data_IF_254264705817
#
_entry.id   IF_254264705817
#
_cell.length_a   1.000
_cell.length_b   1.000
_cell.length_c   1.000
_cell.angle_alpha   90.00
_cell.angle_beta   90.00
_cell.angle_gamma   90.00
#
_symmetry.space_group_name_H-M   'P 1'
#
loop_
_entity.id
_entity.type
_entity.pdbx_description
1 polymer ?
#
# COMPACT_ATOMS: atom_id res chain seq x y z
N UNK A 1 -8.73 -62.14 -15.15
CA UNK A 1 -8.16 -62.12 -16.76
C UNK A 1 -9.52 -60.99 -17.24
N UNK A 2 -9.22 -59.77 -17.08
CA UNK A 2 -9.63 -59.30 -18.75
C UNK A 2 -9.54 -58.05 -18.10
N UNK A 3 -8.49 -57.31 -18.79
CA UNK A 3 -8.25 -55.82 -18.53
C UNK A 3 -8.98 -55.13 -19.69
N UNK A 4 -9.66 -53.77 -19.06
CA UNK A 4 -10.37 -53.17 -19.83
C UNK A 4 -9.93 -51.67 -20.20
N UNK A 5 -9.16 -51.67 -21.71
CA UNK A 5 -8.63 -50.36 -21.96
C UNK A 5 -9.71 -48.99 -22.11
N UNK A 6 -9.29 -48.35 -21.01
CA UNK A 6 -10.10 -46.84 -21.51
C UNK A 6 -9.39 -46.09 -22.67
N UNK A 7 -9.32 -45.50 -23.68
CA UNK A 7 -8.76 -44.70 -24.59
C UNK A 7 -8.86 -43.75 -23.98
N UNK A 8 -7.91 -42.83 -23.76
CA UNK A 8 -8.24 -41.48 -23.81
C UNK A 8 -8.37 -40.72 -25.35
N UNK A 9 -9.34 -39.96 -25.33
CA UNK A 9 -10.08 -39.22 -26.48
C UNK A 9 -9.18 -38.31 -26.67
N UNK A 10 -8.48 -37.93 -27.51
CA UNK A 10 -7.88 -36.82 -28.76
C UNK A 10 -8.77 -36.20 -28.96
N UNK A 11 -9.17 -35.19 -28.16
CA UNK A 11 -9.65 -33.54 -28.63
C UNK A 11 -8.64 -33.07 -29.09
N UNK A 12 -8.69 -32.89 -30.30
CA UNK A 12 -7.99 -31.44 -31.50
C UNK A 12 -8.69 -30.67 -31.46
N UNK A 13 -7.89 -29.72 -30.35
CA UNK A 13 -8.05 -28.51 -30.35
C UNK A 13 -7.23 -27.55 -31.43
N UNK A 14 -7.54 -27.47 -32.72
CA UNK A 14 -6.59 -27.04 -33.62
C UNK A 14 -6.55 -25.06 -33.39
N UNK A 15 -5.84 -24.99 -32.33
CA UNK A 15 -5.15 -23.65 -32.13
C UNK A 15 -3.80 -23.01 -30.72
N UNK A 16 -4.04 -24.21 -30.18
CA UNK A 16 -2.89 -23.98 -29.14
C UNK A 16 -1.37 -24.42 -30.27
N UNK A 17 -0.87 -23.02 -30.63
CA UNK A 17 0.86 -22.96 -31.06
C UNK A 17 1.17 -22.74 -29.54
N UNK A 18 1.81 -23.88 -29.01
CA UNK A 18 3.05 -24.25 -28.66
C UNK A 18 4.10 -23.44 -28.46
N UNK A 19 4.32 -21.79 -27.78
CA UNK A 19 5.15 -21.02 -28.44
C UNK A 19 5.77 -21.83 -27.34
N UNK A 20 6.91 -22.65 -28.07
CA UNK A 20 8.35 -22.99 -26.90
C UNK A 20 9.12 -21.61 -26.63
N UNK A 21 8.94 -21.16 -26.18
CA UNK A 21 9.28 -19.38 -25.46
C UNK A 21 10.53 -20.05 -24.44
N UNK A 22 11.55 -19.62 -25.09
CA UNK A 22 13.18 -20.12 -24.35
C UNK A 22 13.19 -19.37 -22.63
N UNK A 23 12.59 -19.95 -21.48
CA UNK A 23 13.04 -19.12 -20.31
C UNK A 23 14.79 -18.93 -20.63
N UNK A 24 14.43 -17.63 -20.81
CA UNK A 24 16.04 -17.00 -20.05
C UNK A 24 15.75 -17.19 -18.42
N UNK A 25 16.47 -17.64 -17.35
CA UNK A 25 16.48 -17.57 -16.33
C UNK A 25 16.74 -15.41 -16.42
N UNK A 26 15.77 -15.17 -15.88
CA UNK A 26 16.04 -13.67 -15.31
C UNK A 26 17.40 -13.58 -13.91
N UNK A 27 18.57 -12.77 -14.19
CA UNK A 27 19.17 -12.69 -13.20
C UNK A 27 18.66 -12.36 -12.53
N UNK A 28 18.93 -13.69 -11.29
CA UNK A 28 18.76 -13.71 -9.97
C UNK A 28 19.34 -13.25 -9.13
N UNK A 29 20.28 -12.15 -9.48
CA UNK A 29 21.36 -11.85 -8.46
C UNK A 29 21.12 -11.13 -7.36
N UNK A 30 21.60 -11.52 -6.27
CA UNK A 30 21.15 -10.66 -4.85
C UNK A 30 21.67 -9.07 -5.64
N UNK A 31 21.12 -8.42 -4.79
CA UNK A 31 22.02 -7.44 -4.30
C UNK A 31 22.73 -6.61 -4.07
N UNK A 32 23.70 -6.14 -5.13
CA UNK A 32 25.13 -6.12 -4.15
C UNK A 32 25.61 -5.17 -3.58
N UNK A 33 25.67 -5.01 -2.32
CA UNK A 33 26.33 -3.93 -1.57
C UNK A 33 26.92 -3.09 -1.21
N UNK A 34 27.65 -3.02 -2.44
CA UNK A 34 28.35 -2.08 -2.75
C UNK A 34 27.76 -0.78 -3.90
N UNK A 35 26.66 -1.44 -4.23
CA UNK A 35 25.54 -0.58 -5.25
C UNK A 35 25.55 0.36 -4.46
N UNK A 36 25.54 2.13 -5.00
CA UNK A 36 25.12 3.46 -4.38
C UNK A 36 23.87 3.39 -4.47
N UNK A 37 22.99 3.54 -3.41
CA UNK A 37 21.48 3.78 -3.12
C UNK A 37 20.98 4.23 -4.46
N UNK A 38 19.94 3.79 -4.73
CA UNK A 38 19.45 4.20 -5.93
C UNK A 38 18.27 5.52 -5.15
N UNK A 39 18.28 6.72 -6.14
CA UNK A 39 17.17 8.04 -5.90
C UNK A 39 16.18 7.20 -5.64
N UNK A 40 15.35 8.17 -5.03
CA UNK A 40 14.44 7.88 -4.44
C UNK A 40 12.97 8.32 -5.96
N UNK A 41 13.68 8.69 -6.76
CA UNK A 41 13.48 9.33 -8.32
C UNK A 41 12.94 7.45 -8.71
N UNK A 42 12.68 6.96 -8.43
CA UNK A 42 12.98 5.32 -9.35
C UNK A 42 11.71 5.06 -9.59
N UNK A 43 11.49 4.66 -11.20
CA UNK A 43 10.60 3.91 -11.12
C UNK A 43 10.11 2.07 -11.13
N UNK A 44 8.83 1.55 -11.12
CA UNK A 44 8.94 0.09 -11.23
C UNK A 44 9.52 -0.21 -12.96
N UNK A 45 9.67 -1.39 -13.03
CA UNK A 45 10.43 -2.13 -14.09
C UNK A 45 10.42 -3.34 -14.35
N UNK A 46 9.31 -3.62 -15.10
CA UNK A 46 9.48 -5.31 -16.14
C UNK A 46 9.67 -5.63 -17.47
N UNK A 47 9.69 -6.56 -17.57
CA UNK A 47 10.03 -6.84 -18.99
C UNK A 47 8.68 -7.47 -19.59
N UNK A 48 8.27 -6.96 -20.90
CA UNK A 48 7.00 -6.66 -21.47
C UNK A 48 6.31 -8.36 -22.08
N UNK A 49 5.28 -9.55 -21.59
CA UNK A 49 4.90 -10.34 -21.68
C UNK A 49 3.74 -9.96 -22.72
N UNK A 50 3.80 -11.37 -23.77
CA UNK A 50 2.96 -11.18 -24.70
C UNK A 50 1.60 -11.60 -24.08
N UNK A 51 0.55 -10.96 -24.89
CA UNK A 51 -0.61 -11.59 -24.73
C UNK A 51 -1.43 -11.19 -22.91
N UNK A 52 -0.81 -10.66 -22.76
CA UNK A 52 -1.30 -9.94 -21.38
C UNK A 52 -2.17 -8.21 -21.57
N UNK A 53 -3.35 -8.24 -20.85
CA UNK A 53 -4.23 -8.00 -20.82
C UNK A 53 -4.15 -7.13 -19.53
N UNK A 54 -3.39 -7.22 -18.59
CA UNK A 54 -3.56 -6.25 -17.35
C UNK A 54 -2.16 -7.08 -16.35
N UNK A 55 -1.60 -6.10 -15.95
CA UNK A 55 -0.31 -6.07 -14.94
C UNK A 55 -1.27 -5.69 -13.43
N UNK A 56 -0.80 -6.81 -12.44
CA UNK A 56 -0.55 -6.53 -11.05
C UNK A 56 0.40 -6.24 -10.37
N UNK A 57 0.79 -5.15 -9.45
CA UNK A 57 1.95 -4.59 -9.01
C UNK A 57 1.53 -5.47 -7.44
N UNK A 58 2.47 -5.91 -6.62
CA UNK A 58 2.46 -5.99 -5.27
C UNK A 58 3.77 -5.41 -4.53
N UNK A 59 3.52 -4.79 -3.78
CA UNK A 59 4.10 -4.12 -2.81
C UNK A 59 4.09 -4.39 -1.48
N UNK A 60 4.90 -5.46 -0.90
CA UNK A 60 5.33 -5.35 0.54
C UNK A 60 5.81 -3.89 1.37
N UNK A 61 4.95 -3.45 2.94
CA UNK A 61 3.82 -3.99 3.24
C UNK A 61 2.66 -3.43 2.99
N UNK A 62 2.32 -3.22 2.04
CA UNK A 62 0.72 -2.60 1.50
C UNK A 62 -0.02 -4.04 1.49
N UNK A 63 -0.74 -3.84 2.42
CA UNK A 63 -2.30 -5.06 2.05
C UNK A 63 -2.37 -4.95 0.77
N UNK A 64 -2.95 -3.92 -0.06
CA UNK A 64 -3.29 -4.11 -1.20
C UNK A 64 -2.65 -4.22 -2.29
N UNK A 65 -2.28 -5.01 -3.54
CA UNK A 65 -2.18 -4.87 -4.74
C UNK A 65 -2.66 -3.63 -5.70
N UNK A 66 -1.70 -3.23 -6.40
CA UNK A 66 -1.57 -2.36 -7.66
C UNK A 66 -2.57 -2.87 -8.78
N UNK A 67 -3.98 -3.20 -8.95
CA UNK A 67 -4.68 -3.70 -10.11
C UNK A 67 -5.09 -3.20 -11.11
N UNK A 68 -5.00 -3.56 -12.21
CA UNK A 68 -5.78 -2.71 -13.63
C UNK A 68 -4.28 -2.04 -14.16
N UNK A 69 -3.02 -2.40 -14.22
CA UNK A 69 -2.12 -2.00 -15.03
C UNK A 69 -1.45 -2.06 -15.94
N UNK A 70 -2.16 -1.46 -16.84
CA UNK A 70 -2.46 -1.36 -18.53
C UNK A 70 -1.27 -1.82 -19.21
N UNK A 71 -1.34 -2.53 -20.17
CA UNK A 71 -0.09 -3.18 -21.01
C UNK A 71 0.07 -2.05 -21.83
N UNK A 72 -0.47 -1.12 -21.80
CA UNK A 72 -0.48 0.31 -22.56
C UNK A 72 1.16 0.67 -22.01
N UNK A 73 0.91 0.80 -20.52
CA UNK A 73 2.25 1.26 -19.83
C UNK A 73 3.68 0.35 -20.19
N UNK A 74 3.89 -0.55 -21.23
CA UNK A 74 4.60 -1.40 -22.01
C UNK A 74 4.46 -0.97 -23.50
N UNK A 75 5.98 -0.18 -23.79
CA UNK A 75 6.26 0.97 -24.91
C UNK A 75 7.72 0.31 -25.50
N UNK A 76 7.18 -0.28 -27.07
CA UNK A 76 8.29 -0.14 -27.77
C UNK A 76 8.86 1.09 -27.77
N UNK A 77 10.25 1.46 -27.16
CA UNK A 77 10.70 2.82 -27.82
C UNK A 77 9.95 3.89 -26.97
N UNK A 78 9.78 3.86 -25.72
CA UNK A 78 9.60 5.17 -24.76
C UNK A 78 10.72 5.84 -25.30
N UNK A 79 10.83 7.46 -25.96
CA UNK A 79 11.49 8.49 -25.77
C UNK A 79 11.54 8.95 -24.42
N UNK A 80 13.06 9.06 -23.94
CA UNK A 80 12.75 9.41 -22.19
C UNK A 80 12.32 10.41 -21.86
N UNK A 81 10.97 10.11 -20.67
CA UNK A 81 10.26 11.31 -20.44
C UNK A 81 10.88 12.65 -19.69
N UNK A 82 10.74 13.39 -20.32
CA UNK A 82 11.62 14.97 -19.87
C UNK A 82 11.28 15.12 -18.59
N UNK A 83 9.85 14.46 -18.10
CA UNK A 83 10.01 15.40 -16.93
C UNK A 83 10.39 13.98 -15.71
N UNK A 84 10.79 13.01 -16.51
CA UNK A 84 11.58 11.72 -14.98
C UNK A 84 12.37 11.21 -15.72
N UNK A 85 13.61 11.82 -15.90
CA UNK A 85 14.93 11.46 -16.47
C UNK A 85 15.72 10.33 -15.66
N UNK A 86 14.94 9.89 -14.89
CA UNK A 86 15.61 8.99 -13.82
C UNK A 86 15.00 7.72 -14.20
N UNK A 87 13.94 7.25 -14.92
CA UNK A 87 13.30 6.42 -15.02
C UNK A 87 13.98 6.01 -16.70
N UNK A 88 14.63 4.47 -16.80
CA UNK A 88 15.40 4.36 -18.32
C UNK A 88 14.35 3.94 -19.09
N UNK A 89 14.19 4.29 -20.35
CA UNK A 89 13.42 3.70 -21.17
C UNK A 89 13.97 2.49 -22.35
N UNK A 90 13.71 1.65 -22.65
CA UNK A 90 14.31 0.53 -23.44
C UNK A 90 12.80 -0.53 -24.24
N UNK A 91 13.19 -0.71 -25.34
CA UNK A 91 12.61 -1.91 -26.05
C UNK A 91 11.73 -2.88 -25.05
N UNK A 92 10.74 -3.24 -25.33
CA UNK A 92 10.27 -4.36 -23.93
C UNK A 92 9.73 -4.49 -22.83
N UNK A 93 10.28 -2.84 -21.83
CA UNK A 93 9.61 -2.49 -20.97
C UNK A 93 9.23 -2.02 -19.98
N UNK A 94 8.19 -2.08 -19.68
CA UNK A 94 7.57 -1.76 -18.52
C UNK A 94 7.48 -0.79 -17.36
N UNK A 95 6.42 0.45 -17.46
CA UNK A 95 7.62 1.34 -16.46
C UNK A 95 6.25 1.68 -15.73
N UNK A 96 6.00 1.93 -14.38
CA UNK A 96 5.43 2.57 -13.47
C UNK A 96 6.10 3.11 -12.68
N UNK A 97 5.69 5.20 -12.82
CA UNK A 97 6.04 5.77 -11.59
C UNK A 97 5.07 5.51 -9.87
N UNK A 98 7.11 6.07 -9.13
CA UNK A 98 6.23 6.14 -7.85
C UNK A 98 5.15 7.21 -8.05
N UNK A 99 5.08 8.45 -8.23
CA UNK A 99 4.26 9.19 -8.37
C UNK A 99 2.67 8.52 -8.93
N UNK A 100 2.69 8.15 -9.33
CA UNK A 100 1.00 7.53 -10.16
C UNK A 100 0.75 6.21 -9.47
N UNK A 101 1.39 5.96 -7.53
CA UNK A 101 0.75 5.46 -6.52
C UNK A 101 -0.15 6.53 -6.01
N UNK A 102 -1.52 5.35 -5.72
CA UNK A 102 -3.21 5.68 -5.43
C UNK A 102 -2.89 6.92 -3.92
N UNK A 103 -3.41 7.83 -4.15
CA UNK A 103 -3.71 8.40 -3.04
C UNK A 103 -3.94 7.49 -1.84
N UNK A 104 -3.00 7.38 -0.61
CA UNK A 104 -2.68 6.69 0.42
C UNK A 104 -1.23 5.57 0.39
N UNK A 105 -0.79 5.27 -0.77
CA UNK A 105 0.04 4.25 0.02
C UNK A 105 1.45 5.48 -0.53
N UNK A 106 1.40 6.27 0.70
CA UNK A 106 3.15 6.95 0.54
C UNK A 106 4.34 6.23 1.25
N UNK A 107 5.12 5.73 0.49
CA UNK A 107 6.14 5.38 0.32
C UNK A 107 7.26 6.45 2.08
N UNK A 108 7.28 5.71 3.10
CA UNK A 108 7.89 5.89 3.83
C UNK A 108 9.81 6.35 3.33
N UNK A 109 9.93 6.92 4.00
CA UNK A 109 11.62 7.15 4.26
C UNK A 109 12.12 6.46 5.25
N UNK A 110 13.38 6.33 5.47
CA UNK A 110 14.17 4.53 5.83
C UNK A 110 13.58 3.33 5.96
N UNK A 111 12.78 2.87 4.94
CA UNK A 111 11.95 1.88 4.65
C UNK A 111 12.09 1.13 3.58
N UNK A 112 12.25 -0.31 3.73
CA UNK A 112 13.11 -1.05 2.61
C UNK A 112 11.08 -1.28 2.32
N UNK A 113 11.11 -1.88 1.21
CA UNK A 113 9.96 -2.18 -0.01
C UNK A 113 10.39 -3.19 -0.61
N UNK A 114 9.69 -4.41 -0.67
CA UNK A 114 9.39 -5.89 -1.63
C UNK A 114 8.05 -5.27 -2.88
N UNK A 115 9.06 -5.77 -3.61
CA UNK A 115 7.79 -5.65 -5.10
C UNK A 115 8.18 -6.80 -6.06
N UNK A 116 6.83 -7.52 -6.35
CA UNK A 116 6.70 -8.25 -7.69
C UNK A 116 5.67 -7.77 -8.44
N UNK A 117 5.80 -8.27 -9.84
CA UNK A 117 4.66 -8.15 -10.81
C UNK A 117 4.16 -9.29 -11.48
N UNK A 118 2.75 -9.54 -11.57
CA UNK A 118 1.87 -11.04 -11.93
C UNK A 118 1.14 -9.85 -13.24
N UNK A 119 1.73 -10.97 -14.27
CA UNK A 119 0.79 -10.73 -15.72
C UNK A 119 -0.35 -11.33 -15.65
N UNK A 120 -1.85 -10.87 -16.22
CA UNK A 120 -2.73 -11.38 -16.59
C UNK A 120 -3.57 -11.32 -18.00
N UNK A 121 -4.38 -12.38 -18.17
CA UNK A 121 -5.06 -11.99 -19.39
C UNK A 121 -6.35 -11.81 -19.54
N UNK A 122 -6.99 -11.32 -20.23
CA UNK A 122 -8.61 -11.07 -20.54
C UNK A 122 -9.00 -11.57 -19.40
N UNK A 123 -9.36 -13.08 -19.16
CA UNK A 123 -10.01 -13.42 -17.65
C UNK A 123 -9.40 -13.68 -16.88
N UNK A 124 -8.67 -12.92 -16.02
CA UNK A 124 -8.08 -12.50 -15.35
C UNK A 124 -6.58 -13.57 -14.67
N UNK A 125 -6.63 -14.94 -15.32
CA UNK A 125 -5.59 -15.84 -15.31
C UNK A 125 -4.05 -15.71 -15.52
N UNK A 126 -3.19 -16.05 -14.29
CA UNK A 126 -1.98 -15.45 -14.81
C UNK A 126 -1.05 -16.10 -16.37
N UNK A 127 -0.91 -15.40 -16.69
CA UNK A 127 0.13 -15.99 -17.96
C UNK A 127 1.52 -16.27 -17.82
N UNK A 128 2.09 -16.47 -16.10
CA UNK A 128 3.34 -16.94 -16.37
C UNK A 128 3.30 -17.45 -14.41
N UNK A 129 4.32 -17.18 -13.64
CA UNK A 129 4.53 -17.26 -12.52
C UNK A 129 5.07 -15.43 -12.32
N UNK A 130 4.61 -15.41 -11.14
CA UNK A 130 5.32 -13.72 -11.13
C UNK A 130 6.56 -13.50 -11.13
N UNK A 131 6.84 -12.39 -11.38
CA UNK A 131 8.38 -11.85 -11.31
C UNK A 131 9.52 -12.36 -10.14
N UNK A 132 10.32 -11.92 -10.50
CA UNK A 132 11.12 -11.61 -9.13
C UNK A 132 11.45 -10.87 -8.24
N UNK A 133 10.86 -11.09 -7.13
CA UNK A 133 10.68 -9.82 -6.15
C UNK A 133 12.12 -9.26 -6.05
N UNK A 134 11.54 -7.56 -5.95
CA UNK A 134 13.19 -6.78 -6.29
C UNK A 134 12.79 -5.55 -4.94
N UNK A 135 13.97 -5.49 -4.07
CA UNK A 135 14.10 -4.77 -3.07
C UNK A 135 14.48 -3.68 -2.79
N UNK A 136 13.91 -2.54 -2.61
CA UNK A 136 14.46 -0.82 -2.86
C UNK A 136 14.58 -0.16 -0.97
N UNK A 137 15.44 0.13 -0.56
CA UNK A 137 15.36 1.09 0.39
C UNK A 137 15.21 2.70 0.48
N UNK A 138 14.29 3.15 0.84
CA UNK A 138 14.42 4.50 1.02
C UNK A 138 15.33 5.51 1.98
N UNK A 139 16.05 6.29 1.77
CA UNK A 139 17.09 6.80 2.95
C UNK A 139 16.20 8.28 3.26
N UNK A 140 16.31 8.58 4.44
CA UNK A 140 16.22 9.79 4.95
C UNK A 140 17.03 10.72 3.86
N UNK A 141 16.36 11.95 3.59
CA UNK A 141 17.05 12.74 3.11
C UNK A 141 17.59 13.72 4.69
N UNK A 142 19.26 12.87 5.03
CA UNK A 142 19.46 13.76 6.33
C UNK A 142 20.18 14.27 5.53
N UNK A 143 19.81 15.67 5.95
CA UNK A 143 20.94 17.55 4.90
C UNK A 143 22.16 17.04 4.69
N UNK A 144 22.97 17.49 3.59
CA UNK A 144 23.97 17.36 3.75
C UNK A 144 24.62 17.73 4.76
N UNK A 145 26.13 16.92 4.94
CA UNK A 145 26.99 16.80 6.43
C UNK A 145 27.25 18.29 6.05
N UNK A 146 26.95 19.16 7.37
CA UNK A 146 27.25 20.55 7.87
C UNK A 146 28.80 20.42 6.88
N UNK A 147 28.99 21.86 6.58
CA UNK A 147 30.37 21.66 5.95
C UNK A 147 31.58 21.72 7.16
N UNK A 148 32.83 21.52 6.90
CA UNK A 148 33.90 21.11 7.80
C UNK A 148 33.74 22.44 8.82
N UNK A 149 33.27 22.56 10.08
CA UNK A 149 33.32 24.14 10.97
C UNK A 149 34.34 24.27 11.42
N UNK A 150 35.30 25.12 10.24
CA UNK A 150 36.88 25.52 10.90
C UNK A 150 36.28 26.07 12.48
N UNK A 151 37.51 25.59 13.35
CA UNK A 151 37.15 26.06 14.77
C UNK A 151 38.02 27.20 14.89
N UNK A 152 36.65 28.02 15.39
CA UNK A 152 37.19 28.92 16.05
C UNK A 152 36.53 29.08 18.01
N UNK A 153 36.88 28.94 19.10
CA UNK A 153 36.97 29.44 20.22
C UNK A 153 35.42 30.35 20.74
N UNK A 154 34.55 30.37 21.41
CA UNK A 154 34.51 31.50 22.59
C UNK A 154 33.24 31.41 23.11
N UNK A 155 33.12 30.92 24.22
CA UNK A 155 31.59 30.52 25.11
C UNK A 155 30.69 31.61 25.04
N UNK A 156 29.76 30.93 24.74
CA UNK A 156 28.79 31.38 26.34
C UNK A 156 27.43 30.59 26.50
N UNK A 157 27.02 30.65 27.90
CA UNK A 157 26.39 29.68 28.58
C UNK A 157 24.70 30.33 28.10
N UNK A 158 23.62 29.59 27.30
CA UNK A 158 22.42 29.64 26.73
C UNK A 158 22.23 27.94 26.56
N UNK A 159 21.46 28.15 27.52
CA UNK A 159 20.86 26.95 28.44
C UNK A 159 19.84 26.07 27.04
N UNK A 160 19.89 25.46 26.11
CA UNK A 160 19.84 24.49 25.70
C UNK A 160 18.77 23.35 25.89
N UNK A 161 17.51 23.54 26.12
CA UNK A 161 16.48 22.71 26.26
C UNK A 161 16.79 21.63 25.43
N UNK A 162 17.23 20.20 25.89
CA UNK A 162 17.00 18.96 25.51
C UNK A 162 16.19 18.77 24.91
N UNK A 163 15.65 19.09 23.71
CA UNK A 163 14.43 18.93 22.92
C UNK A 163 14.68 17.55 22.64
N UNK A 164 13.76 16.65 24.37
CA UNK A 164 13.46 15.63 24.15
C UNK A 164 12.36 15.58 23.97
N UNK A 165 12.60 14.84 22.21
CA UNK A 165 10.76 14.57 21.58
C UNK A 165 10.18 14.11 22.92
N UNK A 166 9.33 14.81 23.55
CA UNK A 166 8.67 14.09 24.78
C UNK A 166 7.03 13.54 23.71
N UNK A 167 7.25 12.36 23.57
CA UNK A 167 6.82 11.39 23.70
C UNK A 167 5.17 11.82 23.77
N UNK A 168 4.00 11.92 22.26
CA UNK A 168 2.70 12.67 22.53
C UNK A 168 1.79 11.97 23.46
N UNK A 169 2.11 10.76 23.60
CA UNK A 169 1.60 9.60 24.11
C UNK A 169 2.83 9.37 25.11
N UNK A 170 2.86 10.16 26.37
CA UNK A 170 3.17 9.95 27.76
C UNK A 170 2.73 8.65 28.55
N UNK A 171 2.39 7.90 28.16
CA UNK A 171 2.32 6.40 28.74
C UNK A 171 3.19 5.76 29.44
N UNK A 172 3.00 5.91 31.01
CA UNK A 172 4.08 5.05 31.42
C UNK A 172 3.71 3.50 31.85
N UNK A 173 2.25 3.14 31.74
CA UNK A 173 1.78 1.95 31.35
C UNK A 173 0.90 1.95 30.13
N UNK A 174 0.97 0.64 30.09
CA UNK A 174 -0.02 -0.12 28.49
C UNK A 174 -1.34 0.39 29.23
N UNK A 175 -2.04 0.17 30.44
CA UNK A 175 -3.29 0.53 30.50
C UNK A 175 -3.37 2.36 30.67
N UNK A 176 -2.52 3.11 30.89
CA UNK A 176 -2.50 4.02 30.47
C UNK A 176 -2.39 4.87 29.15
N UNK A 177 -1.90 3.90 28.33
CA UNK A 177 -1.51 4.24 27.01
C UNK A 177 -3.13 4.08 26.33
N UNK A 178 -3.75 2.71 26.75
CA UNK A 178 -5.05 2.57 26.31
C UNK A 178 -6.07 3.49 26.68
N UNK A 179 -6.24 4.59 28.30
CA UNK A 179 -6.88 5.05 28.40
C UNK A 179 -6.64 6.88 27.51
N UNK A 180 -5.48 7.05 26.88
CA UNK A 180 -5.50 7.96 25.89
C UNK A 180 -5.87 7.87 25.02
N UNK A 181 -5.88 6.42 24.16
CA UNK A 181 -6.16 6.48 23.19
C UNK A 181 -8.00 6.50 23.08
N UNK A 182 -8.65 5.70 24.35
CA UNK A 182 -9.77 5.79 24.19
C UNK A 182 -9.87 7.17 24.81
N UNK A 183 -9.76 8.55 25.33
CA UNK A 183 -10.26 9.62 25.79
C UNK A 183 -9.93 10.22 24.36
N UNK A 184 -9.22 9.75 23.25
CA UNK A 184 -8.88 11.25 22.37
C UNK A 184 -9.97 10.69 21.02
N UNK A 185 -10.14 8.98 21.23
CA UNK A 185 -11.51 8.57 20.34
C UNK A 185 -12.68 8.77 21.13
N UNK A 186 -12.76 9.20 22.28
CA UNK A 186 -13.85 9.81 22.54
C UNK A 186 -14.20 11.49 21.92
N UNK A 187 -13.63 11.67 22.40
CA UNK A 187 -13.37 13.17 21.91
C UNK A 187 -13.84 13.46 20.42
N UNK A 188 -13.00 12.99 19.53
CA UNK A 188 -13.27 11.99 18.20
C UNK A 188 -15.02 12.12 17.95
N UNK A 189 -15.11 11.46 18.71
CA UNK A 189 -16.89 10.15 18.64
C UNK A 189 -17.66 11.83 19.02
N UNK A 190 -17.91 12.23 20.17
CA UNK A 190 -18.70 13.24 20.20
C UNK A 190 -18.75 14.16 19.12
N UNK A 191 -17.92 14.33 18.51
CA UNK A 191 -18.12 15.29 17.09
C UNK A 191 -18.45 15.00 16.05
N UNK A 192 -18.07 13.29 15.51
CA UNK A 192 -18.07 13.14 14.57
C UNK A 192 -19.58 12.30 14.52
N UNK A 193 -20.03 11.76 15.30
CA UNK A 193 -21.54 11.06 14.99
C UNK A 193 -22.60 12.15 14.93
N UNK A 194 -22.86 13.44 15.80
CA UNK A 194 -23.54 14.58 15.42
C UNK A 194 -23.82 14.17 13.71
N UNK A 195 -22.74 14.52 12.98
CA UNK A 195 -22.75 15.12 11.67
C UNK A 195 -22.86 13.76 11.25
N UNK A 196 -22.96 12.84 11.07
CA UNK A 196 -23.34 11.02 10.55
C UNK A 196 -24.88 11.00 10.86
N UNK A 197 -24.91 11.15 11.88
CA UNK A 197 -26.32 10.69 12.02
C UNK A 197 -27.46 11.99 11.45
N UNK A 198 -26.94 13.47 10.91
CA UNK A 198 -27.57 14.03 10.21
C UNK A 198 -27.34 14.06 8.93
N UNK A 199 -26.40 13.38 8.12
CA UNK A 199 -26.02 13.00 6.83
C UNK A 199 -26.77 11.70 6.73
N UNK A 200 -26.72 11.11 7.50
CA UNK A 200 -27.51 9.43 7.09
C UNK A 200 -29.29 10.25 6.96
N UNK A 201 -29.72 11.25 7.99
CA UNK A 201 -30.59 11.71 8.21
C UNK A 201 -31.21 12.49 6.40
N UNK A 202 -30.86 13.15 6.27
CA UNK A 202 -30.52 13.80 4.73
C UNK A 202 -30.62 12.85 3.36
N UNK A 203 -29.38 11.59 4.00
CA UNK A 203 -29.57 10.40 2.59
C UNK A 203 -31.10 9.81 2.53
N UNK A 204 -31.83 9.61 3.89
CA UNK A 204 -33.64 8.99 3.71
C UNK A 204 -34.23 10.14 3.33
N UNK A 205 -33.72 11.44 3.45
CA UNK A 205 -34.98 12.20 3.53
C UNK A 205 -35.30 12.42 1.58
N UNK A 206 -33.73 13.10 1.28
CA UNK A 206 -33.60 12.72 -0.20
C UNK A 206 -33.71 11.88 -1.27
N UNK A 207 -33.98 10.21 -0.09
CA UNK A 207 -34.16 9.25 -1.58
C UNK A 207 -35.19 9.22 -1.89
N UNK A 208 -36.42 10.24 -1.89
CA UNK A 208 -37.30 10.39 -2.67
C UNK A 208 -38.23 9.12 -2.68
N UNK A 209 -38.32 7.57 -1.98
CA UNK A 209 -39.11 6.60 -2.55
C UNK A 209 -37.92 5.68 -3.09
N UNK A 210 -37.48 5.93 -3.01
CA UNK A 210 -35.92 4.67 -3.84
C UNK A 210 -35.15 3.69 -2.72
N UNK A 211 -36.07 2.56 -2.83
CA UNK A 211 -35.50 1.54 -1.47
C UNK A 211 -34.01 1.26 -1.36
N UNK A 212 -33.27 1.77 -2.11
CA UNK A 212 -31.42 1.72 -2.39
C UNK A 212 -31.27 2.62 -1.28
N UNK A 213 -31.45 3.59 -1.35
CA UNK A 213 -30.97 4.74 -0.87
C UNK A 213 -31.47 4.79 1.12
N UNK A 214 -32.95 4.24 1.04
CA UNK A 214 -33.35 4.46 2.44
C UNK A 214 -32.78 3.09 2.99
N UNK A 215 -32.52 1.88 2.34
CA UNK A 215 -31.63 1.18 3.09
C UNK A 215 -30.23 1.07 3.69
N UNK A 216 -29.34 1.98 2.52
CA UNK A 216 -28.62 2.98 3.00
C UNK A 216 -28.24 3.41 4.04
N UNK A 217 -29.29 4.89 4.70
CA UNK A 217 -29.32 5.18 5.24
C UNK A 217 -29.67 4.57 6.75
N UNK A 218 -30.39 3.45 6.78
CA UNK A 218 -30.66 2.55 7.66
C UNK A 218 -29.36 1.99 8.35
N UNK A 219 -28.64 1.20 7.27
CA UNK A 219 -27.33 0.87 7.93
C UNK A 219 -26.67 1.50 8.20
N UNK A 220 -26.38 2.56 7.92
CA UNK A 220 -25.37 3.79 8.82
C UNK A 220 -25.79 4.05 9.67
N UNK A 221 -26.60 4.80 9.88
CA UNK A 221 -27.74 4.70 11.23
C UNK A 221 -27.70 3.67 12.68
N UNK A 222 -27.54 2.41 12.30
CA UNK A 222 -27.13 0.91 12.72
C UNK A 222 -25.93 0.53 13.20
N UNK A 223 -25.06 1.22 12.37
CA UNK A 223 -23.63 0.47 12.60
C UNK A 223 -22.94 2.12 13.22
N UNK A 224 -23.55 3.03 13.26
CA UNK A 224 -22.89 4.63 14.16
C UNK A 224 -23.62 3.96 15.17
N UNK A 225 -24.80 3.89 15.79
CA UNK A 225 -25.17 3.63 16.74
C UNK A 225 -24.57 2.25 17.64
N UNK A 226 -24.43 1.25 16.74
CA UNK A 226 -23.31 0.16 17.01
C UNK A 226 -21.66 1.02 17.81
N UNK A 227 -20.72 1.55 17.00
CA UNK A 227 -20.01 1.75 17.34
C UNK A 227 -19.91 2.67 18.27
N UNK A 228 -21.20 3.93 18.36
CA UNK A 228 -21.09 4.15 19.51
C UNK A 228 -20.94 3.63 21.11
N UNK A 229 -21.97 2.67 21.02
CA UNK A 229 -22.47 2.04 22.20
C UNK A 229 -20.68 1.03 22.08
N UNK A 230 -20.31 0.54 21.48
CA UNK A 230 -18.78 0.10 21.90
C UNK A 230 -17.91 0.86 22.45
N UNK A 231 -17.78 2.07 22.01
CA UNK A 231 -16.80 3.23 22.59
C UNK A 231 -17.53 3.53 23.94
N UNK A 232 -18.77 3.24 24.29
CA UNK A 232 -19.60 3.90 25.59
C UNK A 232 -18.98 2.84 26.39
N UNK A 233 -19.27 1.49 25.87
CA UNK A 233 -18.57 0.66 27.31
C UNK A 233 -17.24 0.44 27.19
N UNK A 234 -16.16 0.85 26.20
CA UNK A 234 -14.83 0.79 26.72
C UNK A 234 -14.23 1.79 27.87
N UNK A 235 -15.38 2.80 27.86
CA UNK A 235 -14.93 4.15 28.96
C UNK A 235 -15.75 3.82 30.20
N UNK A 236 -16.60 3.24 30.15
CA UNK A 236 -17.51 2.59 31.16
C UNK A 236 -17.20 1.31 32.19
N UNK A 237 -16.45 0.49 31.66
CA UNK A 237 -16.27 -0.94 32.13
C UNK A 237 -15.23 -0.20 33.44
N UNK A 238 -14.04 0.35 33.12
CA UNK A 238 -12.72 0.74 33.62
C UNK A 238 -13.08 1.13 35.15
N UNK A 239 -14.08 1.91 34.80
CA UNK A 239 -14.55 2.78 35.85
C UNK A 239 -15.38 1.85 37.05
N UNK A 240 -16.27 0.88 36.50
CA UNK A 240 -16.75 0.13 37.69
C UNK A 240 -16.13 -0.53 38.22
N UNK A 241 -14.74 -1.09 37.60
CA UNK A 241 -13.81 -2.25 38.12
C UNK A 241 -13.03 -1.22 39.44
N UNK A 242 -12.47 -0.16 39.36
CA UNK A 242 -12.12 0.81 40.13
C UNK A 242 -12.93 1.07 41.58
N UNK A 243 -14.36 0.59 41.49
CA UNK A 243 -15.00 1.43 42.33
C UNK A 243 -15.17 0.07 43.70
N UNK A 244 -14.83 -1.56 42.82
CA UNK A 244 -15.34 -2.36 43.54
C UNK A 244 -13.85 -2.80 44.32
N UNK A 245 -12.79 -2.53 44.13
CA UNK A 245 -11.59 -3.25 44.16
C UNK A 245 -10.69 -1.72 45.50
#
# INVERSE_FOLDING_TARGET
>A
MRILYLLPIVLLVPNVVFALTLLYPFPSEPPNPSQPPVPVDSCFQWSRVLGVEKYILDIQPFDESIDNISPSRCYDNLPPDPSNPNCPSGSNLCVFPFLDLPAGRNIQYASSYTWSVTALNAVGNPVGGPSGSRTFTTELLVGPPPPPGDGDGGGDAGGGDTGTLKNPISAKNLTDLFNQIFSFLFGLAIFIVPVVVIYAAFLMLMGGGDPVKLAKGRMILLWTAVAFIIILLARGLPVVFKNLL
#
